data_IF_700200308392
#
_entry.id   IF_700200308392
#
_cell.length_a   1.000
_cell.length_b   1.000
_cell.length_c   1.000
_cell.angle_alpha   90.00
_cell.angle_beta   90.00
_cell.angle_gamma   90.00
#
_symmetry.space_group_name_H-M   'P 1'
#
loop_
_entity.id
_entity.type
_entity.pdbx_description
1 polymer ?
#
# COMPACT_ATOMS: atom_id res chain seq x y z
N UNK A 1 29.05 10.99 43.34
CA UNK A 1 28.13 11.85 42.54
C UNK A 1 27.80 10.88 41.76
N UNK A 2 26.67 10.11 41.85
CA UNK A 2 26.02 9.32 40.85
C UNK A 2 25.09 10.12 39.60
N UNK A 3 26.21 9.94 38.75
CA UNK A 3 26.02 9.93 36.80
C UNK A 3 24.67 9.54 36.25
N UNK A 4 23.17 10.01 36.29
CA UNK A 4 22.02 9.23 36.19
C UNK A 4 22.60 8.86 34.41
N UNK A 5 22.35 7.27 34.26
CA UNK A 5 22.04 7.46 32.55
C UNK A 5 20.74 7.66 32.36
N UNK A 6 20.62 8.44 31.60
CA UNK A 6 19.73 8.64 30.62
C UNK A 6 19.29 7.79 29.68
N UNK A 7 18.48 6.49 29.63
CA UNK A 7 17.65 5.70 29.13
C UNK A 7 17.34 6.54 28.36
N UNK A 8 17.77 6.70 26.64
CA UNK A 8 16.84 7.20 25.60
C UNK A 8 15.94 5.69 25.32
N UNK A 9 14.70 5.80 25.84
CA UNK A 9 13.84 4.88 25.16
C UNK A 9 13.80 5.09 23.57
N UNK A 10 13.86 4.18 23.43
CA UNK A 10 13.20 3.82 21.73
C UNK A 10 11.71 4.49 21.61
N UNK A 11 11.92 5.43 20.18
CA UNK A 11 10.21 5.94 20.10
C UNK A 11 9.77 4.59 19.59
N UNK A 12 8.44 4.27 20.40
CA UNK A 12 7.62 3.57 20.11
C UNK A 12 6.50 4.35 19.02
N UNK A 13 6.86 4.55 18.11
CA UNK A 13 5.56 5.54 17.28
C UNK A 13 5.94 5.78 15.79
N UNK A 14 5.70 4.82 15.00
CA UNK A 14 5.96 4.78 13.51
C UNK A 14 5.24 4.02 12.56
N UNK A 15 4.29 3.19 13.23
CA UNK A 15 3.75 2.11 12.51
C UNK A 15 2.74 2.66 11.29
N UNK A 16 1.60 3.78 11.39
CA UNK A 16 0.60 3.99 10.65
C UNK A 16 1.33 5.13 9.28
N UNK A 17 2.14 5.78 9.52
CA UNK A 17 2.72 6.78 8.22
C UNK A 17 3.29 6.26 7.47
N UNK A 18 4.48 5.33 8.16
CA UNK A 18 4.85 4.39 6.94
C UNK A 18 4.47 3.66 6.31
N UNK A 19 3.56 3.05 6.43
CA UNK A 19 2.78 2.21 6.07
C UNK A 19 1.88 3.23 5.22
N UNK A 20 1.19 3.83 5.77
CA UNK A 20 0.33 4.73 4.46
C UNK A 20 1.55 5.19 3.56
N UNK A 21 2.48 5.47 3.68
CA UNK A 21 3.53 6.38 2.55
C UNK A 21 3.90 5.11 1.68
N UNK A 22 4.23 4.06 1.99
CA UNK A 22 4.80 2.55 1.44
C UNK A 22 3.18 2.34 0.48
N UNK A 23 2.07 2.15 0.95
CA UNK A 23 1.17 1.95 -0.22
C UNK A 23 0.66 2.91 -1.32
N UNK A 24 0.99 4.45 -0.63
CA UNK A 24 0.45 5.52 -1.44
C UNK A 24 1.94 5.64 -3.01
N UNK A 25 2.81 5.25 -2.85
CA UNK A 25 3.31 5.01 -3.99
C UNK A 25 3.51 3.61 -4.30
N UNK A 26 3.42 2.27 -3.87
CA UNK A 26 2.83 1.38 -4.75
C UNK A 26 1.88 1.70 -5.59
N UNK A 27 0.56 2.17 -4.91
CA UNK A 27 -0.73 3.15 -5.70
C UNK A 27 -0.15 3.77 -7.27
N UNK A 28 0.87 4.93 -6.71
CA UNK A 28 1.29 5.81 -8.15
C UNK A 28 1.72 4.79 -9.20
N UNK A 29 2.89 3.98 -8.69
CA UNK A 29 3.04 3.06 -10.17
C UNK A 29 2.07 2.37 -10.67
N UNK A 30 0.73 2.03 -10.38
CA UNK A 30 -0.21 1.57 -11.27
C UNK A 30 -1.00 2.81 -12.08
N UNK A 31 -0.93 3.58 -11.02
CA UNK A 31 -1.55 4.86 -12.09
C UNK A 31 -0.95 5.46 -13.21
N UNK A 32 -0.14 5.25 -13.56
CA UNK A 32 0.40 5.47 -14.75
C UNK A 32 -0.17 5.02 -15.82
N UNK A 33 -0.87 3.73 -15.41
CA UNK A 33 -1.12 2.32 -16.88
C UNK A 33 -3.13 3.05 -16.44
N UNK A 34 -3.41 4.34 -15.84
CA UNK A 34 -4.70 4.53 -16.09
C UNK A 34 -5.33 5.04 -17.29
N UNK A 35 -4.45 5.37 -17.77
CA UNK A 35 -4.51 5.62 -19.15
C UNK A 35 -5.56 4.70 -19.88
N UNK A 36 -5.44 3.14 -19.57
CA UNK A 36 -5.94 1.80 -19.86
C UNK A 36 -7.16 1.84 -19.64
N UNK A 37 -7.46 2.69 -18.78
CA UNK A 37 -9.10 2.20 -17.86
C UNK A 37 -8.75 1.92 -16.95
N UNK A 38 -9.73 1.56 -15.89
CA UNK A 38 -9.66 1.68 -14.37
C UNK A 38 -9.82 -0.36 -14.30
N UNK A 39 -10.65 -0.63 -15.17
CA UNK A 39 -10.89 -1.93 -15.20
C UNK A 39 -9.07 -2.78 -16.02
N UNK A 40 -8.44 -2.37 -16.48
CA UNK A 40 -7.28 -2.80 -16.93
C UNK A 40 -6.02 -3.17 -15.99
N UNK A 41 -6.50 -1.44 -14.55
CA UNK A 41 -5.62 -1.37 -14.05
C UNK A 41 -5.64 -2.02 -12.97
N UNK A 42 -7.11 -2.35 -12.44
CA UNK A 42 -7.40 -3.40 -11.24
C UNK A 42 -7.35 -4.78 -11.70
N UNK A 43 -6.98 -5.50 -12.68
CA UNK A 43 -6.71 -6.69 -13.12
C UNK A 43 -5.15 -6.53 -13.13
N UNK A 44 -4.38 -6.19 -13.66
CA UNK A 44 -2.93 -5.99 -13.68
C UNK A 44 -2.65 -5.88 -11.94
N UNK A 45 -2.88 -5.39 -11.18
CA UNK A 45 -3.00 -5.13 -9.74
C UNK A 45 -3.14 -6.30 -8.88
N UNK A 46 -4.32 -7.04 -9.72
CA UNK A 46 -4.56 -8.41 -9.15
C UNK A 46 -3.78 -9.78 -9.31
N UNK A 47 -3.19 -9.55 -10.69
CA UNK A 47 -2.45 -10.60 -10.76
C UNK A 47 -1.02 -10.64 -10.32
N UNK A 48 -0.76 -9.04 -10.34
CA UNK A 48 0.34 -9.14 -9.50
C UNK A 48 0.53 -9.82 -8.05
N UNK A 49 -0.72 -9.57 -7.11
CA UNK A 49 -1.04 -9.76 -6.00
C UNK A 49 -0.77 -11.61 -6.01
N UNK A 50 -1.19 -12.00 -6.66
CA UNK A 50 -1.71 -13.23 -6.93
C UNK A 50 -0.04 -13.84 -7.31
N UNK A 51 0.83 -13.09 -8.31
CA UNK A 51 2.17 -13.59 -7.95
C UNK A 51 2.95 -13.26 -7.30
N UNK A 52 2.84 -12.65 -6.24
CA UNK A 52 3.77 -11.85 -5.08
C UNK A 52 3.11 -12.69 -4.03
N UNK A 53 1.88 -13.68 -3.93
CA UNK A 53 1.82 -14.70 -3.18
C UNK A 53 2.20 -15.80 -3.16
N UNK A 54 2.37 -16.19 -4.66
CA UNK A 54 2.71 -17.47 -4.78
C UNK A 54 4.27 -17.31 -5.07
N UNK A 55 5.15 -16.29 -5.15
CA UNK A 55 6.03 -16.21 -4.96
C UNK A 55 7.02 -16.33 -3.36
N UNK A 56 5.94 -16.26 -2.38
CA UNK A 56 6.17 -15.96 -0.63
C UNK A 56 6.31 -14.82 -0.58
N UNK A 57 6.32 -13.62 -1.38
CA UNK A 57 6.19 -12.29 -0.65
C UNK A 57 5.05 -11.67 -0.32
N UNK A 58 4.70 -12.53 0.97
CA UNK A 58 3.17 -12.15 1.29
C UNK A 58 3.16 -10.83 1.94
N UNK A 59 3.80 -10.22 2.43
CA UNK A 59 4.34 -8.58 3.14
C UNK A 59 3.97 -7.83 1.73
N UNK A 60 4.50 -8.01 0.88
CA UNK A 60 4.53 -6.90 -0.56
C UNK A 60 3.12 -7.51 -1.14
N UNK A 61 2.32 -8.52 -1.22
CA UNK A 61 1.23 -8.68 -1.32
C UNK A 61 -0.15 -8.23 -0.22
N UNK A 62 -0.35 -7.79 0.91
CA UNK A 62 -0.60 -7.31 1.69
C UNK A 62 -0.58 -5.89 1.56
N UNK A 63 0.77 -5.48 1.24
CA UNK A 63 0.89 -3.65 0.83
C UNK A 63 0.23 -3.25 -0.39
N UNK A 64 0.21 -4.64 -1.28
CA UNK A 64 -0.78 -4.37 -2.77
C UNK A 64 -2.01 -4.28 -2.48
N UNK A 65 -2.50 -5.67 -1.87
CA UNK A 65 -4.00 -5.36 -1.41
C UNK A 65 -4.39 -4.27 -0.62
N UNK A 66 -3.94 -3.76 0.05
CA UNK A 66 -3.95 -1.93 1.03
C UNK A 66 -3.84 -1.06 -0.36
N UNK A 67 -3.27 -1.19 -1.31
CA UNK A 67 -3.29 -0.21 -2.31
C UNK A 67 -4.51 -0.38 -3.54
N UNK A 68 -5.08 -1.78 -3.96
CA UNK A 68 -5.78 -2.16 -4.88
C UNK A 68 -7.57 -2.04 -4.07
N UNK A 69 -7.19 -1.95 -2.62
CA UNK A 69 -8.79 -1.01 -1.89
C UNK A 69 -8.78 0.44 -2.46
N UNK A 70 -8.24 1.19 -2.33
CA UNK A 70 -7.55 2.79 -2.00
C UNK A 70 -8.20 2.87 -3.85
N UNK A 71 -7.41 2.28 -4.47
CA UNK A 71 -7.59 2.42 -6.14
C UNK A 71 -9.38 2.29 -6.46
N UNK A 72 -9.52 0.62 -5.54
CA UNK A 72 -11.00 0.73 -6.20
C UNK A 72 -12.50 1.92 -5.75
N UNK A 73 -11.72 2.29 -4.51
CA UNK A 73 -12.35 3.55 -3.60
C UNK A 73 -12.48 4.72 -4.71
N UNK A 74 -11.20 4.85 -5.07
CA UNK A 74 -11.01 6.26 -6.31
C UNK A 74 -11.81 6.08 -7.31
N UNK A 75 -11.81 4.66 -7.72
CA UNK A 75 -11.95 4.85 -9.21
C UNK A 75 -12.99 3.81 -9.84
N UNK A 76 -13.45 2.65 -8.85
CA UNK A 76 -14.49 1.94 -9.79
C UNK A 76 -16.12 2.47 -8.72
N UNK A 77 -16.02 2.78 -7.54
CA UNK A 77 -17.48 2.85 -6.62
C UNK A 77 -17.54 4.24 -6.61
N UNK A 78 -16.91 5.38 -7.34
CA UNK A 78 -17.16 6.75 -7.52
C UNK A 78 -17.97 6.80 -8.55
N UNK A 79 -17.53 5.79 -9.80
CA UNK A 79 -17.91 5.46 -11.33
C UNK A 79 -19.33 5.18 -11.25
N UNK A 80 -20.15 4.42 -10.50
CA UNK A 80 -21.56 3.66 -10.26
C UNK A 80 -22.47 4.80 -9.50
N UNK A 81 -21.87 6.25 -8.73
CA UNK A 81 -22.97 6.93 -8.27
C UNK A 81 -22.96 8.02 -9.67
N UNK A 82 -22.78 8.06 -10.63
CA UNK A 82 -23.11 9.09 -11.54
C UNK A 82 -23.64 8.58 -12.88
#
# INVERSE_FOLDING_TARGET
MLGNAMKIGSPKGGGKTEAGARHGRLLSGYLVNLHRGAAPVRELMLADIERFQSLGATGYADDLKLALKRFTSEFIERKDRR
#
